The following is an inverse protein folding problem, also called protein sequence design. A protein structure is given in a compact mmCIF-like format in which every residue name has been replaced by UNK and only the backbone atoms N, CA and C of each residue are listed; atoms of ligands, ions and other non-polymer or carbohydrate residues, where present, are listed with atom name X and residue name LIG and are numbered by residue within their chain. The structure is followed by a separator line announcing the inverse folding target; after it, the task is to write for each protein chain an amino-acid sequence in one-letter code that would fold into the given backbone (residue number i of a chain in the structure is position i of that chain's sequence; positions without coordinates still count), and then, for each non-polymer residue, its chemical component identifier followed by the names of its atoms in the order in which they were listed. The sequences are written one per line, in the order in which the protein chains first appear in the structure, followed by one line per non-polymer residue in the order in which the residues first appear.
data_IF_908511818943
#
_entry.id   IF_908511818943
#
_cell.length_a   1.000
_cell.length_b   1.000
_cell.length_c   1.000
_cell.angle_alpha   90.00
_cell.angle_beta   90.00
_cell.angle_gamma   90.00
#
_symmetry.space_group_name_H-M   'P 1'
#
loop_
_entity.id
_entity.type
_entity.pdbx_description
1 polymer ?
#
# COMPACT_ATOMS: atom_id res chain seq x y z
N UNK A 1 0.97 -10.24 11.75
CA UNK A 1 1.69 -9.45 11.17
C UNK A 1 1.75 -7.96 11.36
N UNK A 2 0.36 -7.62 10.95
CA UNK A 2 -0.29 -6.06 11.57
C UNK A 2 0.47 -6.12 13.08
N UNK A 3 -0.04 -6.68 13.96
CA UNK A 3 -0.13 -6.18 15.38
C UNK A 3 1.52 -6.40 15.33
N UNK A 4 2.37 -6.83 14.81
CA UNK A 4 3.95 -7.15 15.04
C UNK A 4 4.17 -6.25 14.94
N UNK A 5 3.88 -4.94 13.93
CA UNK A 5 4.52 -3.47 13.45
C UNK A 5 4.06 -2.34 14.09
N UNK A 6 2.50 -2.87 14.61
CA UNK A 6 2.22 -1.71 15.15
C UNK A 6 2.57 -1.59 17.01
N UNK A 7 3.03 -2.62 17.37
CA UNK A 7 3.83 -2.88 18.59
C UNK A 7 5.50 -2.24 18.52
N UNK A 8 5.92 -1.81 16.97
CA UNK A 8 6.96 -1.63 16.83
C UNK A 8 6.76 0.01 16.59
N UNK A 9 6.13 0.78 16.82
CA UNK A 9 5.77 1.94 16.09
C UNK A 9 5.70 3.25 17.88
N UNK A 10 6.36 3.83 17.55
CA UNK A 10 5.95 4.94 18.66
C UNK A 10 5.10 5.99 18.83
N UNK A 11 4.45 5.75 19.98
CA UNK A 11 2.76 6.73 20.19
C UNK A 11 2.12 7.62 19.34
N UNK A 12 3.34 8.81 19.20
CA UNK A 12 3.53 9.70 18.18
C UNK A 12 3.29 9.88 16.91
N UNK A 13 3.51 8.57 16.27
CA UNK A 13 2.80 7.94 14.88
C UNK A 13 1.95 7.70 15.10
N UNK A 14 0.89 7.31 16.30
CA UNK A 14 -0.54 6.95 16.09
C UNK A 14 -1.43 8.58 16.40
N UNK A 15 -1.06 9.44 16.98
CA UNK A 15 -1.31 10.74 17.15
C UNK A 15 -1.47 11.41 15.43
N UNK A 16 -0.27 11.72 14.84
CA UNK A 16 -0.21 11.90 13.55
C UNK A 16 -1.14 11.20 12.73
N UNK A 17 -1.40 10.37 12.90
CA UNK A 17 -2.15 9.17 11.72
C UNK A 17 -3.53 8.48 12.15
N UNK A 18 -4.20 9.63 13.12
CA UNK A 18 -5.24 9.37 13.84
C UNK A 18 -6.34 9.02 13.14
N UNK A 19 -6.90 9.63 12.22
CA UNK A 19 -7.83 9.58 10.77
C UNK A 19 -7.66 8.38 10.11
N UNK A 20 -6.76 7.78 9.49
CA UNK A 20 -6.19 6.15 9.33
C UNK A 20 -5.81 5.26 10.33
N UNK A 21 -6.10 5.54 11.35
CA UNK A 21 -5.44 4.47 12.45
C UNK A 21 -4.13 4.45 12.75
N UNK A 22 -3.69 3.65 11.84
CA UNK A 22 -2.30 3.44 11.55
C UNK A 22 -1.83 2.76 10.54
N UNK A 23 -1.12 3.84 9.75
CA UNK A 23 -0.70 3.51 8.38
C UNK A 23 1.13 3.01 7.97
N UNK A 24 1.75 1.60 8.11
CA UNK A 24 3.23 1.88 8.15
C UNK A 24 3.72 1.45 6.89
N UNK A 25 4.88 2.09 6.37
CA UNK A 25 5.13 1.84 4.93
C UNK A 25 6.00 0.21 5.28
N UNK A 26 5.23 -0.61 4.52
CA UNK A 26 5.71 -1.67 4.76
C UNK A 26 7.66 -2.34 4.87
N UNK A 27 8.24 -1.25 4.22
CA UNK A 27 9.66 -1.18 4.04
C UNK A 27 10.45 -0.60 5.49
N UNK A 28 9.47 -0.12 6.72
CA UNK A 28 9.56 0.37 7.92
C UNK A 28 10.59 -0.39 9.06
N UNK A 29 9.74 -1.65 9.00
CA UNK A 29 10.28 -2.73 9.43
C UNK A 29 10.10 -3.97 8.73
N UNK A 30 10.91 -4.26 7.94
CA UNK A 30 11.80 -5.28 6.48
C UNK A 30 11.34 -6.42 7.46
N UNK A 31 10.09 -7.38 6.70
CA UNK A 31 10.31 -8.91 6.75
C UNK A 31 9.41 -9.94 5.73
N UNK A 32 10.02 -10.92 5.48
CA UNK A 32 9.97 -11.54 4.13
C UNK A 32 8.53 -11.98 3.51
N UNK A 33 7.69 -11.53 4.56
CA UNK A 33 6.37 -12.16 4.42
C UNK A 33 5.83 -11.03 3.23
N UNK A 34 6.20 -9.46 3.29
CA UNK A 34 5.83 -8.72 2.16
C UNK A 34 6.75 -9.16 0.62
N UNK A 35 7.92 -9.42 0.77
CA UNK A 35 8.22 -9.70 -1.03
C UNK A 35 7.35 -10.98 -0.64
N UNK A 36 7.29 -12.12 -0.12
CA UNK A 36 6.17 -13.33 -0.53
C UNK A 36 5.01 -12.42 -1.16
N UNK A 37 4.40 -11.57 -0.32
CA UNK A 37 2.57 -11.24 -0.88
C UNK A 37 2.89 -10.35 -2.07
N UNK A 38 4.30 -9.50 -2.04
CA UNK A 38 4.27 -9.09 -3.42
C UNK A 38 4.38 -9.52 -4.69
N UNK A 39 5.28 -11.13 -4.60
CA UNK A 39 4.97 -11.86 -5.84
C UNK A 39 4.84 -13.36 -5.45
N UNK A 40 2.93 -12.92 -5.07
CA UNK A 40 2.35 -13.77 -4.57
C UNK A 40 2.20 -14.13 -6.31
N UNK A 41 1.78 -15.28 -6.29
CA UNK A 41 1.81 -16.45 -8.01
C UNK A 41 0.38 -15.79 -8.77
N UNK A 42 -0.48 -15.88 -7.79
CA UNK A 42 -1.71 -15.67 -8.19
C UNK A 42 -2.44 -14.55 -8.14
N UNK A 43 -1.82 -13.48 -7.91
CA UNK A 43 -2.16 -11.86 -7.44
C UNK A 43 -1.13 -11.45 -8.86
N UNK A 44 0.30 -11.95 -9.27
CA UNK A 44 0.83 -11.80 -10.30
C UNK A 44 0.01 -12.07 -11.55
N UNK A 45 -0.76 -13.29 -11.53
CA UNK A 45 -1.57 -14.49 -12.59
C UNK A 45 -2.67 -13.28 -13.22
N UNK A 46 -3.50 -12.67 -11.76
CA UNK A 46 -4.77 -11.93 -12.33
C UNK A 46 -4.40 -10.24 -12.70
N UNK A 47 -2.71 -9.82 -12.42
CA UNK A 47 -3.06 -8.99 -12.79
C UNK A 47 -2.38 -9.22 -14.36
N UNK A 48 -1.59 -10.01 -14.98
CA UNK A 48 -1.59 -10.26 -16.03
C UNK A 48 -2.75 -11.08 -17.13
N UNK A 49 -3.38 -11.10 -16.25
CA UNK A 49 -5.13 -11.45 -17.34
C UNK A 49 -5.82 -10.26 -17.46
N UNK A 50 -5.72 -8.92 -16.80
CA UNK A 50 -5.72 -7.49 -16.79
C UNK A 50 -4.63 -6.89 -17.87
N UNK A 51 -3.47 -7.43 -18.30
CA UNK A 51 -2.82 -7.19 -19.55
C UNK A 51 -1.51 -6.20 -18.90
N UNK A 52 -1.52 -6.20 -17.18
CA UNK A 52 -0.47 -5.80 -16.92
C UNK A 52 0.51 -6.88 -16.59
N UNK A 53 1.68 -7.34 -17.38
CA UNK A 53 2.82 -8.61 -17.96
C UNK A 53 3.62 -8.59 -17.00
N UNK A 54 4.52 -6.77 -16.97
CA UNK A 54 5.27 -6.33 -15.52
C UNK A 54 5.51 -5.66 -14.94
N UNK A 55 4.94 -6.00 -13.83
CA UNK A 55 4.27 -5.29 -12.64
C UNK A 55 5.31 -4.59 -11.81
N UNK A 56 5.58 -3.43 -11.44
CA UNK A 56 6.35 -3.24 -10.54
C UNK A 56 5.82 -2.55 -9.21
N UNK A 57 6.33 -2.64 -8.53
CA UNK A 57 6.28 -2.16 -7.03
C UNK A 57 7.10 -0.69 -7.02
N UNK A 58 5.95 -0.23 -6.54
CA UNK A 58 6.56 1.56 -6.14
C UNK A 58 6.16 1.64 -4.24
N UNK A 59 4.98 1.37 -3.82
CA UNK A 59 5.38 2.15 -2.79
C UNK A 59 3.51 0.65 -2.04
N UNK A 60 3.89 0.60 -0.66
CA UNK A 60 2.81 -0.57 0.06
C UNK A 60 2.79 0.24 1.74
N UNK A 61 2.00 -0.28 2.20
CA UNK A 61 1.55 0.11 3.70
C UNK A 61 0.89 -0.90 3.99
N UNK A 62 1.01 -1.07 5.61
CA UNK A 62 0.29 -1.67 6.18
C UNK A 62 -0.49 -1.18 7.24
N UNK A 63 -1.90 -1.06 6.79
CA UNK A 63 -3.03 -0.42 7.64
C UNK A 63 -3.84 -1.11 8.30
N UNK A 64 -4.05 -0.86 9.64
CA UNK A 64 -4.89 -1.15 10.71
C UNK A 64 -5.42 -0.30 11.17
N UNK A 65 -7.29 -0.55 11.32
CA UNK A 65 -8.19 -0.22 11.72
C UNK A 65 -8.95 -1.01 13.09
N UNK A 66 -7.99 -0.37 14.58
CA UNK A 66 -8.67 -0.94 15.88
C UNK A 66 -10.26 -0.83 16.31
N UNK A 67 -11.14 -1.94 16.11
CA UNK A 67 -12.58 -1.05 17.13
C UNK A 67 -12.70 -0.04 17.19
N UNK A 68 -13.93 0.73 17.19
CA UNK A 68 -14.06 2.30 17.87
C UNK A 68 -13.00 3.14 17.00
N UNK A 69 -12.32 3.21 15.69
CA UNK A 69 -11.48 3.60 15.40
C UNK A 69 -11.83 5.24 14.32
N UNK A 70 -11.69 5.94 14.04
CA UNK A 70 -12.10 7.22 13.49
C UNK A 70 -12.51 6.95 12.49
N UNK A 71 -13.68 7.25 11.48
CA UNK A 71 -13.71 7.04 10.13
C UNK A 71 -12.74 8.47 9.02
N UNK A 72 -12.25 6.97 8.02
CA UNK A 72 -11.52 8.00 7.26
C UNK A 72 -11.99 9.20 6.80
N UNK A 73 -11.30 10.51 6.43
CA UNK A 73 -11.91 11.28 5.66
C UNK A 73 -11.84 11.21 4.16
N UNK A 74 -12.82 11.69 3.52
CA UNK A 74 -12.85 12.01 1.77
C UNK A 74 -11.44 12.26 1.70
N UNK A 75 -10.80 11.58 0.70
CA UNK A 75 -9.81 11.64 0.16
C UNK A 75 -9.49 10.59 -1.53
N UNK A 76 -8.48 11.21 -2.14
CA UNK A 76 -8.40 10.37 -3.69
C UNK A 76 -7.28 10.35 -3.15
N UNK A 77 -6.53 8.76 -3.43
CA UNK A 77 -5.22 8.15 -3.81
C UNK A 77 -4.28 8.73 -4.76
N UNK A 78 -4.66 9.00 -5.95
CA UNK A 78 -4.22 9.46 -7.23
C UNK A 78 -3.30 10.56 -7.53
N UNK A 79 -2.21 10.86 -7.21
CA UNK A 79 -1.00 11.68 -6.84
C UNK A 79 -0.86 12.19 -8.36
N UNK A 80 -1.10 11.25 -9.77
CA UNK A 80 -1.19 11.53 -10.60
C UNK A 80 -1.63 12.09 -11.82
N UNK A 81 -3.00 12.03 -11.30
CA UNK A 81 -3.99 12.25 -12.26
C UNK A 81 -4.11 13.14 -13.16
N UNK A 82 -3.49 14.05 -13.19
CA UNK A 82 -3.15 15.61 -14.08
C UNK A 82 -1.75 15.33 -14.59
N UNK A 83 -0.93 13.94 -14.58
CA UNK A 83 0.51 13.61 -15.09
C UNK A 83 -0.04 13.54 -16.39
N UNK A 84 1.04 13.69 -17.41
CA UNK A 84 0.30 12.91 -19.31
C UNK A 84 0.45 11.82 -18.86
N UNK A 85 1.26 11.01 -18.30
CA UNK A 85 1.61 9.94 -18.36
C UNK A 85 0.32 9.04 -18.41
N UNK A 86 -0.61 9.26 -17.39
CA UNK A 86 -2.00 9.23 -17.11
C UNK A 86 -2.72 8.49 -18.11
N UNK A 87 -2.62 9.43 -18.97
CA UNK A 87 -3.43 9.42 -20.54
C UNK A 87 -3.20 8.54 -21.25
N UNK A 88 -1.13 8.06 -21.03
CA UNK A 88 -0.91 7.14 -22.39
C UNK A 88 -0.79 6.45 -22.55
N UNK A 89 -1.43 5.12 -23.84
CA UNK A 89 -0.63 4.20 -23.53
C UNK A 89 0.88 3.59 -23.86
N UNK A 90 1.25 3.68 -22.82
CA UNK A 90 3.16 3.35 -22.56
C UNK A 90 3.29 1.79 -23.03
N UNK A 91 2.82 1.38 -24.25
CA UNK A 91 3.04 0.47 -24.71
C UNK A 91 4.72 -0.07 -24.63
N UNK A 92 4.97 -0.13 -23.97
CA UNK A 92 7.12 -0.79 -23.42
C UNK A 92 6.88 -2.31 -24.89
N UNK A 93 7.74 -1.43 -25.38
CA UNK A 93 7.77 -2.89 -26.69
C UNK A 93 9.56 -2.92 -26.73
#
# INVERSE_FOLDING_TARGET
MSQWMIDQEEPEHFENNRSQGCIIPYFKFPHPTFSQLITYPEALAALAKLGFEDPKVWSGYVISKPAYSPQLYWHQDGVLWDHPISYSHNSIS
#
